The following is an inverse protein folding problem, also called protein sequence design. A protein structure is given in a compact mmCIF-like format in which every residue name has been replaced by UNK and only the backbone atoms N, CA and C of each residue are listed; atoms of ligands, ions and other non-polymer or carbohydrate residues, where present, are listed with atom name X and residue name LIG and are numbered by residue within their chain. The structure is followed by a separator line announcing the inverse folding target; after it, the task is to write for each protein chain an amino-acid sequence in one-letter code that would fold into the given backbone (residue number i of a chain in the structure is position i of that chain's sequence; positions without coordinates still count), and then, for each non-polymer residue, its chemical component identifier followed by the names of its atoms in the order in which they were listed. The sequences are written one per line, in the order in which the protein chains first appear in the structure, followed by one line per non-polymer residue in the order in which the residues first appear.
data_IF_569517059003
#
_entry.id   IF_569517059003
#
_cell.length_a   1.000
_cell.length_b   1.000
_cell.length_c   1.000
_cell.angle_alpha   90.00
_cell.angle_beta   90.00
_cell.angle_gamma   90.00
#
_symmetry.space_group_name_H-M   'P 1'
#
loop_
_entity.id
_entity.type
_entity.pdbx_description
1 polymer ?
#
# COMPACT_ATOMS: atom_id res chain seq x y z
N UNK A 1 -30.82 -17.81 8.67
CA UNK A 1 -31.89 -17.92 7.78
C UNK A 1 -31.64 -18.13 6.10
N UNK A 2 -32.36 -18.97 5.27
CA UNK A 2 -32.02 -19.25 4.38
C UNK A 2 -33.80 -18.58 2.87
N UNK A 3 -33.03 -18.17 2.13
CA UNK A 3 -34.04 -17.89 1.06
C UNK A 3 -33.59 -18.79 0.02
N UNK A 4 -34.06 -19.63 -0.05
CA UNK A 4 -34.17 -21.00 -1.42
C UNK A 4 -33.89 -20.39 -3.07
N UNK A 5 -34.07 -20.82 -3.91
CA UNK A 5 -34.24 -20.23 -5.29
C UNK A 5 -35.31 -19.26 -5.66
N UNK A 6 -35.34 -18.25 -6.22
CA UNK A 6 -36.32 -17.34 -6.42
C UNK A 6 -37.06 -16.69 -4.76
N UNK A 7 -37.06 -17.49 -3.61
CA UNK A 7 -37.33 -16.64 -2.62
C UNK A 7 -36.96 -15.15 -1.95
N UNK A 8 -37.72 -14.76 -1.59
CA UNK A 8 -37.40 -13.23 -1.02
C UNK A 8 -37.81 -13.21 0.14
N UNK A 9 -36.89 -12.21 1.42
CA UNK A 9 -37.13 -12.11 2.47
C UNK A 9 -36.86 -10.65 3.01
N UNK A 10 -37.88 -10.00 3.97
CA UNK A 10 -37.67 -9.05 4.06
C UNK A 10 -37.67 -8.90 5.67
N UNK A 11 -37.10 -8.16 6.21
CA UNK A 11 -36.72 -8.22 7.64
C UNK A 11 -36.27 -7.24 7.90
N UNK A 12 -37.24 -6.13 9.18
CA UNK A 12 -36.59 -4.89 9.76
C UNK A 12 -36.64 -5.15 11.38
N UNK A 13 -35.76 -4.52 11.60
CA UNK A 13 -35.25 -4.36 13.72
C UNK A 13 -35.41 -6.22 13.81
N UNK A 14 -34.63 -6.85 13.10
CA UNK A 14 -34.11 -8.12 13.27
C UNK A 14 -33.36 -8.48 14.29
N UNK A 15 -33.46 -9.35 15.03
CA UNK A 15 -32.19 -9.54 16.12
C UNK A 15 -31.74 -11.19 15.54
N UNK A 16 -30.43 -11.57 15.11
CA UNK A 16 -30.14 -13.41 14.84
C UNK A 16 -29.01 -13.34 15.56
N UNK A 17 -29.13 -14.23 16.00
CA UNK A 17 -28.16 -14.94 16.61
C UNK A 17 -27.75 -16.72 16.67
N UNK A 18 -26.74 -16.78 15.87
CA UNK A 18 -26.39 -18.24 15.35
C UNK A 18 -25.09 -18.65 16.21
N UNK A 19 -25.38 -19.97 16.89
CA UNK A 19 -24.25 -20.28 17.82
C UNK A 19 -23.68 -21.74 17.60
N UNK A 20 -22.63 -22.32 16.87
CA UNK A 20 -22.00 -23.29 16.63
C UNK A 20 -20.82 -23.89 15.91
N UNK A 21 -20.69 -24.49 15.25
CA UNK A 21 -19.59 -25.09 14.76
C UNK A 21 -19.88 -24.88 13.34
N UNK A 22 -20.48 -24.69 12.52
CA UNK A 22 -20.77 -24.04 11.21
C UNK A 22 -22.15 -23.67 11.14
N UNK A 23 -21.75 -21.99 11.30
CA UNK A 23 -23.22 -20.96 11.02
C UNK A 23 -22.96 -20.16 10.58
N UNK A 24 -24.31 -19.90 9.99
CA UNK A 24 -24.37 -18.79 9.21
C UNK A 24 -25.85 -17.72 10.01
N UNK A 25 -25.16 -16.21 9.52
CA UNK A 25 -26.39 -15.75 10.27
C UNK A 25 -27.29 -14.92 9.22
N UNK A 26 -27.29 -14.63 8.05
CA UNK A 26 -28.32 -14.56 6.60
C UNK A 26 -27.58 -15.24 5.95
N UNK A 27 -28.41 -16.16 4.96
CA UNK A 27 -27.74 -16.29 3.92
C UNK A 27 -28.58 -16.53 2.55
N UNK A 28 -28.20 -15.99 1.50
CA UNK A 28 -28.90 -15.97 0.16
C UNK A 28 -28.09 -17.21 -0.42
N UNK A 29 -28.84 -18.29 -0.95
CA UNK A 29 -28.28 -18.99 -1.75
C UNK A 29 -29.34 -19.95 -2.05
N UNK A 30 -29.04 -20.65 -3.49
CA UNK A 30 -30.14 -21.66 -3.97
C UNK A 30 -29.45 -22.99 -3.39
N UNK A 31 -30.35 -24.35 -3.29
CA UNK A 31 -30.02 -25.37 -3.07
C UNK A 31 -29.41 -26.30 -3.70
N UNK A 32 -28.56 -25.62 -4.55
CA UNK A 32 -27.92 -26.05 -5.70
C UNK A 32 -26.67 -25.28 -6.10
N UNK A 33 -25.22 -25.37 -6.74
CA UNK A 33 -24.22 -24.68 -7.05
C UNK A 33 -25.02 -24.17 -8.17
N UNK A 34 -26.02 -24.74 -8.85
CA UNK A 34 -26.11 -24.00 -10.37
C UNK A 34 -27.57 -23.45 -10.35
N UNK A 35 -28.27 -22.90 -9.24
CA UNK A 35 -29.19 -22.11 -8.42
C UNK A 35 -29.47 -20.57 -8.02
N UNK A 36 -29.03 -19.75 -8.70
CA UNK A 36 -29.23 -18.58 -8.21
C UNK A 36 -30.66 -17.73 -7.64
N UNK A 37 -30.75 -16.58 -7.64
CA UNK A 37 -31.74 -15.75 -7.75
C UNK A 37 -32.17 -15.40 -5.88
N UNK A 38 -31.65 -15.83 -5.06
CA UNK A 38 -32.45 -15.79 -3.65
C UNK A 38 -32.43 -13.94 -3.33
N UNK A 39 -33.19 -13.74 -2.66
CA UNK A 39 -32.57 -12.14 -1.91
C UNK A 39 -33.36 -12.10 -0.81
N UNK A 40 -32.34 -11.29 0.10
CA UNK A 40 -32.76 -10.82 1.90
C UNK A 40 -32.57 -9.38 1.74
N UNK A 41 -33.37 -8.68 2.09
CA UNK A 41 -33.21 -7.38 2.51
C UNK A 41 -33.45 -7.22 4.02
N UNK A 42 -32.73 -6.51 4.76
CA UNK A 42 -32.28 -6.78 5.92
C UNK A 42 -32.26 -5.11 5.93
N UNK A 43 -33.45 -4.26 7.29
CA UNK A 43 -33.67 -3.30 7.52
C UNK A 43 -33.29 -2.64 9.06
N UNK A 44 -32.11 -1.96 9.56
CA UNK A 44 -32.09 -2.25 11.05
C UNK A 44 -31.74 -3.83 12.05
N UNK A 45 -31.49 -4.72 11.04
CA UNK A 45 -31.27 -5.71 11.53
C UNK A 45 -29.96 -5.94 12.30
N UNK A 46 -29.73 -6.48 13.81
CA UNK A 46 -28.35 -7.00 14.37
C UNK A 46 -28.36 -8.47 14.06
N UNK A 47 -26.71 -8.90 13.66
CA UNK A 47 -27.04 -9.84 13.40
C UNK A 47 -25.65 -10.60 13.95
N UNK A 48 -25.36 -11.36 14.72
CA UNK A 48 -24.36 -11.63 15.11
C UNK A 48 -23.96 -13.56 15.15
N UNK A 49 -22.98 -14.05 14.76
CA UNK A 49 -22.56 -15.31 14.79
C UNK A 49 -21.20 -15.65 15.68
N UNK A 50 -21.27 -16.66 16.60
CA UNK A 50 -20.06 -17.18 17.32
C UNK A 50 -19.85 -18.89 17.02
N UNK A 51 -18.81 -19.28 17.35
CA UNK A 51 -18.86 -20.51 17.00
C UNK A 51 -16.96 -20.87 16.83
N UNK A 52 -17.13 -21.97 15.74
CA UNK A 52 -15.57 -22.44 15.18
C UNK A 52 -15.50 -21.35 13.92
N UNK A 53 -16.39 -22.28 12.85
CA UNK A 53 -16.71 -21.48 11.73
C UNK A 53 -18.43 -20.83 11.33
N UNK A 54 -18.00 -19.25 11.19
CA UNK A 54 -19.29 -18.35 11.13
C UNK A 54 -19.28 -17.45 10.38
N UNK A 55 -19.75 -17.53 9.64
CA UNK A 55 -20.26 -16.22 8.13
C UNK A 55 -21.69 -15.47 8.80
N UNK A 56 -21.16 -14.31 8.61
CA UNK A 56 -22.35 -13.16 9.52
C UNK A 56 -23.44 -13.13 8.68
N UNK A 57 -22.91 -12.44 6.92
CA UNK A 57 -24.12 -12.84 6.24
C UNK A 57 -23.17 -13.37 4.73
N UNK A 58 -24.07 -14.00 3.82
CA UNK A 58 -23.75 -14.80 2.79
C UNK A 58 -24.54 -14.33 1.55
N UNK A 59 -23.83 -13.60 0.68
CA UNK A 59 -24.41 -14.18 -0.85
C UNK A 59 -23.98 -15.18 -1.70
N UNK A 60 -24.87 -16.40 -2.12
CA UNK A 60 -23.78 -17.48 -2.64
C UNK A 60 -24.11 -17.32 -3.76
N UNK A 61 -23.89 -17.41 -5.04
CA UNK A 61 -24.36 -16.66 -6.63
C UNK A 61 -24.19 -18.62 -7.26
N UNK A 62 -23.74 -18.55 -8.55
CA UNK A 62 -23.84 -19.84 -9.19
C UNK A 62 -22.25 -20.06 -10.26
N UNK A 63 -22.21 -20.82 -10.75
CA UNK A 63 -21.02 -20.88 -11.68
C UNK A 63 -21.25 -20.63 -12.77
N UNK A 64 -22.30 -20.47 -13.53
CA UNK A 64 -23.03 -19.84 -14.30
C UNK A 64 -23.71 -18.09 -14.77
N UNK A 65 -23.05 -17.42 -15.36
CA UNK A 65 -23.81 -16.05 -15.70
C UNK A 65 -24.97 -15.64 -16.14
N UNK A 66 -25.98 -17.03 -16.33
CA UNK A 66 -27.16 -16.99 -16.80
C UNK A 66 -28.13 -17.18 -15.69
N UNK A 67 -27.93 -17.45 -14.58
CA UNK A 67 -28.63 -17.81 -13.67
C UNK A 67 -28.92 -16.25 -12.53
N UNK A 68 -30.04 -16.24 -12.22
CA UNK A 68 -30.74 -15.14 -11.55
C UNK A 68 -29.97 -14.21 -10.48
N UNK A 69 -29.53 -13.17 -10.31
CA UNK A 69 -29.00 -13.25 -9.09
C UNK A 69 -29.36 -13.15 -7.72
N UNK A 70 -28.33 -13.52 -6.74
CA UNK A 70 -28.52 -14.00 -5.63
C UNK A 70 -27.89 -12.74 -4.73
N UNK A 71 -29.48 -11.84 -3.77
CA UNK A 71 -28.83 -10.50 -3.53
C UNK A 71 -29.11 -10.53 -1.88
N UNK A 72 -27.84 -9.83 -1.12
CA UNK A 72 -28.58 -9.45 0.40
C UNK A 72 -28.21 -7.98 0.18
N UNK A 73 -29.14 -7.08 0.80
CA UNK A 73 -28.98 -5.75 0.54
C UNK A 73 -29.27 -5.10 2.43
N UNK A 74 -27.97 -4.89 2.73
CA UNK A 74 -28.25 -4.49 4.13
C UNK A 74 -28.44 -2.73 4.77
N UNK A 75 -29.32 -2.31 5.64
CA UNK A 75 -29.46 -1.16 5.55
C UNK A 75 -29.14 -0.65 7.11
N UNK A 76 -28.47 -0.12 7.91
CA UNK A 76 -28.26 0.93 8.90
C UNK A 76 -27.75 -1.30 9.59
N UNK A 77 -28.40 -0.88 10.95
CA UNK A 77 -27.66 -2.36 11.33
C UNK A 77 -26.61 -2.76 11.85
N UNK A 78 -26.34 -3.94 12.22
CA UNK A 78 -25.05 -4.31 12.90
C UNK A 78 -24.90 -5.92 12.05
N UNK A 79 -23.03 -6.56 11.48
CA UNK A 79 -22.87 -7.43 10.98
C UNK A 79 -21.63 -7.76 12.20
N UNK A 80 -21.84 -9.10 13.48
CA UNK A 80 -20.86 -9.35 14.04
C UNK A 80 -20.46 -10.72 14.25
N UNK A 81 -18.77 -10.77 13.69
CA UNK A 81 -18.58 -12.59 13.82
C UNK A 81 -17.05 -13.13 14.73
N UNK A 82 -17.82 -13.99 15.41
CA UNK A 82 -17.28 -13.96 16.93
C UNK A 82 -16.56 -15.38 16.82
N UNK A 83 -16.82 -16.03 15.65
CA UNK A 83 -15.88 -17.33 15.23
C UNK A 83 -14.41 -17.16 15.25
N UNK A 84 -13.59 -18.32 15.29
CA UNK A 84 -12.74 -18.76 16.09
C UNK A 84 -11.59 -18.62 14.66
N UNK A 85 -11.88 -19.22 13.48
CA UNK A 85 -11.29 -19.28 12.43
C UNK A 85 -12.27 -19.36 11.02
N UNK A 86 -12.28 -18.57 10.45
CA UNK A 86 -12.64 -18.00 8.83
C UNK A 86 -14.16 -17.91 8.91
N UNK A 87 -14.51 -16.34 9.57
CA UNK A 87 -15.06 -16.46 10.03
C UNK A 87 -15.47 -14.61 9.34
N UNK A 88 -15.86 -14.89 7.76
CA UNK A 88 -16.20 -13.44 7.36
C UNK A 88 -17.77 -13.09 7.58
N UNK A 89 -17.85 -11.59 8.25
CA UNK A 89 -18.61 -10.84 8.47
C UNK A 89 -19.90 -10.61 7.19
N UNK A 90 -19.42 -10.30 6.26
CA UNK A 90 -19.59 -10.34 4.71
C UNK A 90 -19.09 -11.18 4.11
N UNK A 91 -19.59 -12.41 3.01
CA UNK A 91 -19.28 -13.09 2.02
C UNK A 91 -20.30 -12.80 0.98
N UNK A 92 -19.42 -12.79 -0.15
CA UNK A 92 -19.95 -12.45 -1.91
C UNK A 92 -18.95 -14.01 -2.32
N UNK A 93 -20.17 -14.70 -2.91
CA UNK A 93 -19.43 -15.70 -3.70
C UNK A 93 -19.77 -15.96 -4.49
N UNK A 94 -18.86 -16.43 -5.79
CA UNK A 94 -19.21 -16.94 -6.90
C UNK A 94 -20.38 -15.93 -7.85
N UNK A 95 -19.94 -15.63 -9.39
CA UNK A 95 -20.67 -15.24 -10.61
C UNK A 95 -22.42 -15.15 -9.67
N UNK A 96 -22.56 -13.51 -9.65
CA UNK A 96 -24.19 -12.93 -9.45
C UNK A 96 -24.48 -12.90 -8.06
N UNK A 97 -23.24 -13.08 -7.17
CA UNK A 97 -23.50 -12.89 -5.95
C UNK A 97 -23.58 -11.50 -6.09
N UNK A 98 -24.19 -10.68 -5.05
CA UNK A 98 -23.87 -9.48 -4.85
C UNK A 98 -24.63 -9.12 -3.27
N UNK A 99 -23.91 -8.45 -2.21
CA UNK A 99 -24.29 -7.42 -1.42
C UNK A 99 -23.98 -6.49 -1.51
N UNK A 100 -25.20 -5.21 -0.74
CA UNK A 100 -24.89 -4.28 -0.24
C UNK A 100 -25.47 -3.89 0.68
N UNK A 101 -24.68 -2.58 1.11
CA UNK A 101 -24.66 -2.16 2.40
C UNK A 101 -24.82 -0.83 2.55
N UNK A 102 -25.65 0.03 3.41
CA UNK A 102 -25.93 1.28 3.23
C UNK A 102 -25.98 1.50 4.99
N UNK A 103 -24.96 2.59 5.54
CA UNK A 103 -24.99 2.68 7.11
C UNK A 103 -24.73 1.72 7.86
N UNK A 104 -23.95 0.65 7.42
CA UNK A 104 -24.20 -1.05 8.41
C UNK A 104 -22.76 -1.09 9.00
N UNK A 105 -22.75 -1.69 10.27
CA UNK A 105 -21.57 -1.66 11.24
C UNK A 105 -21.07 -3.32 10.96
N UNK A 106 -19.70 -3.14 10.77
CA UNK A 106 -19.20 -4.62 10.60
C UNK A 106 -18.15 -4.81 11.25
N UNK A 107 -18.76 -6.44 11.77
CA UNK A 107 -17.24 -6.43 12.53
C UNK A 107 -16.88 -8.22 12.67
N UNK A 108 -15.26 -8.25 12.81
CA UNK A 108 -15.17 -9.13 12.94
C UNK A 108 -13.96 -10.01 13.83
N UNK A 109 -13.97 -10.52 14.82
CA UNK A 109 -13.07 -10.76 16.14
C UNK A 109 -12.41 -11.41 15.81
N UNK A 110 -12.68 -12.73 15.03
CA UNK A 110 -11.76 -13.48 15.33
C UNK A 110 -10.01 -13.18 14.40
N UNK A 111 -9.02 -14.78 14.72
CA UNK A 111 -7.80 -14.04 13.97
C UNK A 111 -7.94 -15.18 12.54
N UNK A 112 -6.93 -13.87 11.84
CA UNK A 112 -7.37 -14.76 10.25
C UNK A 112 -8.29 -13.95 9.34
N UNK A 113 -9.35 -13.10 9.99
CA UNK A 113 -10.61 -13.38 9.58
C UNK A 113 -10.69 -12.24 8.12
N UNK A 114 -11.16 -12.56 7.05
CA UNK A 114 -11.40 -11.45 6.02
C UNK A 114 -13.07 -10.97 6.15
N UNK A 115 -13.20 -9.70 6.81
CA UNK A 115 -13.80 -9.39 7.75
C UNK A 115 -15.19 -9.28 6.13
N UNK A 116 -15.02 -8.46 4.86
CA UNK A 116 -15.45 -9.01 4.11
C UNK A 116 -14.96 -9.37 3.01
N UNK A 117 -15.15 -10.62 2.48
CA UNK A 117 -15.19 -11.77 1.85
C UNK A 117 -15.70 -11.74 0.28
N UNK A 118 -14.56 -11.20 -0.76
CA UNK A 118 -15.54 -11.29 -2.22
C UNK A 118 -14.50 -12.24 -3.05
N UNK A 119 -15.37 -13.44 -3.63
CA UNK A 119 -14.44 -14.46 -4.26
C UNK A 119 -15.43 -14.90 -5.81
N UNK A 120 -14.50 -15.72 -6.40
CA UNK A 120 -14.55 -16.43 -7.12
C UNK A 120 -15.89 -15.55 -8.36
N UNK A 121 -15.98 -14.69 -8.50
CA UNK A 121 -16.73 -13.18 -9.44
C UNK A 121 -18.23 -13.20 -8.81
N UNK A 122 -18.30 -13.27 -7.32
CA UNK A 122 -19.01 -12.45 -6.68
C UNK A 122 -18.58 -10.76 -6.30
N UNK A 123 -19.84 -9.87 -5.77
CA UNK A 123 -19.61 -8.72 -5.84
C UNK A 123 -19.87 -8.06 -4.05
N UNK A 124 -19.63 -6.96 -3.75
CA UNK A 124 -20.01 -6.39 -2.28
C UNK A 124 -19.37 -4.97 -2.65
N UNK A 125 -20.48 -3.91 -2.34
CA UNK A 125 -20.80 -2.64 -2.12
C UNK A 125 -21.53 -2.03 -1.27
N UNK A 126 -20.49 -1.79 -0.39
CA UNK A 126 -20.41 -0.40 0.91
C UNK A 126 -20.54 0.75 0.53
N UNK A 127 -21.39 1.51 0.97
CA UNK A 127 -21.55 3.04 1.26
C UNK A 127 -22.09 3.43 3.10
N UNK A 128 -21.13 4.37 3.45
CA UNK A 128 -20.95 4.63 4.95
C UNK A 128 -20.85 3.92 5.18
N UNK A 129 -21.13 3.95 6.73
CA UNK A 129 -20.84 2.58 7.69
C UNK A 129 -19.39 2.29 8.13
N UNK A 130 -19.28 1.61 8.89
CA UNK A 130 -17.70 0.60 9.32
C UNK A 130 -17.37 -0.83 9.06
N UNK A 131 -16.25 -0.86 8.65
CA UNK A 131 -15.85 -2.08 8.59
C UNK A 131 -14.57 -2.51 9.92
N UNK A 132 -14.83 -3.07 10.52
CA UNK A 132 -13.58 -3.28 11.67
C UNK A 132 -13.25 -4.77 11.71
N UNK A 133 -11.76 -5.34 11.58
CA UNK A 133 -11.34 -6.43 11.96
C UNK A 133 -10.30 -6.42 13.25
N UNK A 134 -10.59 -7.18 13.98
CA UNK A 134 -9.90 -7.18 15.38
C UNK A 134 -8.97 -7.88 15.51
N UNK A 135 -9.16 -9.35 14.55
CA UNK A 135 -7.79 -10.40 15.23
C UNK A 135 -6.96 -10.46 14.03
N UNK A 136 -5.73 -10.93 14.68
CA UNK A 136 -4.80 -10.73 13.90
C UNK A 136 -4.73 -11.52 12.59
N UNK A 137 -3.56 -10.94 11.77
CA UNK A 137 -3.80 -11.35 10.48
C UNK A 137 -4.94 -11.32 9.79
N UNK A 138 -5.89 -10.67 10.09
CA UNK A 138 -7.13 -10.20 9.34
C UNK A 138 -6.74 -9.45 8.23
N UNK A 139 -8.15 -9.19 7.36
CA UNK A 139 -8.03 -8.77 5.88
C UNK A 139 -9.12 -7.56 6.06
N UNK A 140 -9.33 -6.38 5.84
CA UNK A 140 -10.81 -5.77 6.42
C UNK A 140 -11.62 -6.27 4.87
N UNK A 141 -11.25 -5.55 3.68
CA UNK A 141 -11.80 -6.10 2.56
C UNK A 141 -10.87 -6.71 1.58
N UNK A 142 -11.66 -8.12 1.00
CA UNK A 142 -10.39 -9.00 0.14
C UNK A 142 -11.81 -9.13 -1.16
N UNK A 143 -11.00 -8.53 -1.96
CA UNK A 143 -11.62 -9.10 -3.73
C UNK A 143 -10.73 -10.26 -4.51
N UNK A 144 -10.79 -11.67 -4.37
CA UNK A 144 -10.09 -12.46 -4.45
C UNK A 144 -10.47 -13.12 -5.56
N UNK A 145 -9.90 -13.17 -7.11
CA UNK A 145 -10.11 -13.65 -8.27
C UNK A 145 -10.74 -13.28 -9.31
N UNK A 146 -10.74 -13.71 -10.31
CA UNK A 146 -11.34 -12.70 -11.70
C UNK A 146 -12.58 -12.74 -11.68
N UNK A 147 -13.17 -11.80 -12.04
CA UNK A 147 -14.53 -11.09 -11.91
C UNK A 147 -14.77 -10.23 -10.43
N UNK A 148 -14.29 -10.93 -9.31
CA UNK A 148 -14.58 -10.75 -8.40
C UNK A 148 -14.10 -8.78 -7.83
N UNK A 149 -15.35 -8.50 -7.40
CA UNK A 149 -14.94 -6.67 -6.84
C UNK A 149 -16.14 -6.55 -5.94
N UNK A 150 -15.12 -5.47 -5.20
CA UNK A 150 -15.76 -5.00 -3.87
C UNK A 150 -15.59 -3.66 -4.32
N UNK A 151 -16.59 -2.57 -4.00
CA UNK A 151 -16.34 -1.09 -3.92
C UNK A 151 -16.89 -0.78 -2.16
N UNK A 152 -16.51 0.13 -1.79
CA UNK A 152 -16.56 1.17 -0.82
C UNK A 152 -16.69 2.62 -1.00
N UNK A 153 -17.57 3.30 -0.29
CA UNK A 153 -17.91 4.63 -0.70
C UNK A 153 -18.42 5.24 0.81
N UNK A 154 -17.54 6.27 0.72
CA UNK A 154 -17.69 7.21 2.38
C UNK A 154 -17.32 5.77 3.92
N UNK A 155 -17.01 4.37 3.54
CA UNK A 155 -16.80 3.63 4.54
C UNK A 155 -15.66 3.82 5.49
N UNK A 156 -15.59 3.89 6.63
CA UNK A 156 -14.25 4.22 7.65
C UNK A 156 -14.17 1.60 7.94
N UNK A 157 -12.86 2.24 7.76
CA UNK A 157 -12.03 0.26 7.69
C UNK A 157 -11.34 0.78 8.42
N UNK A 158 -10.68 -0.06 9.99
CA UNK A 158 -10.50 -0.23 11.20
C UNK A 158 -9.22 -1.30 11.12
N UNK A 159 -8.31 -1.55 11.41
CA UNK A 159 -7.94 -2.89 11.58
C UNK A 159 -7.03 -2.80 13.18
N UNK A 160 -7.27 -3.30 13.98
CA UNK A 160 -6.80 -3.45 15.37
C UNK A 160 -5.73 -4.80 15.45
N UNK A 161 -6.15 -5.84 14.46
CA UNK A 161 -5.30 -6.99 14.70
C UNK A 161 -3.67 -7.09 14.02
N UNK A 162 -2.25 -7.09 15.36
CA UNK A 162 -1.59 -7.33 14.10
C UNK A 162 -0.98 -7.47 12.55
N UNK A 163 -0.27 -6.95 11.78
CA UNK A 163 -0.09 -7.79 10.29
C UNK A 163 -1.42 -7.88 9.97
N UNK A 164 -2.17 -6.62 9.88
CA UNK A 164 -3.36 -7.10 9.52
C UNK A 164 -2.98 -5.81 8.23
N UNK A 165 -4.09 -6.37 6.86
CA UNK A 165 -4.27 -5.72 5.70
C UNK A 165 -5.61 -5.01 5.89
N UNK A 166 -5.54 -3.41 5.17
CA UNK A 166 -6.81 -2.99 5.56
C UNK A 166 -8.12 -3.75 3.81
N UNK A 167 -7.20 -3.51 2.46
CA UNK A 167 -7.87 -4.17 1.70
C UNK A 167 -6.57 -4.65 1.22
N UNK A 168 -7.26 -5.52 0.15
CA UNK A 168 -6.48 -6.54 -0.76
C UNK A 168 -7.27 -7.14 -1.97
N UNK A 169 -6.26 -6.64 -2.93
CA UNK A 169 -7.17 -7.38 -4.33
C UNK A 169 -6.16 -8.09 -4.90
N UNK A 170 -6.40 -9.53 -5.33
CA UNK A 170 -5.56 -10.60 -5.43
C UNK A 170 -6.25 -11.68 -6.31
N UNK A 171 -5.52 -12.38 -7.47
CA UNK A 171 -5.48 -13.66 -8.30
C UNK A 171 -6.67 -12.77 -9.57
N UNK A 172 -6.25 -11.12 -10.02
CA UNK A 172 -7.45 -10.93 -10.86
C UNK A 172 -8.25 -9.98 -9.90
N UNK A 173 -8.92 -10.24 -8.97
CA UNK A 173 -9.84 -9.57 -8.01
C UNK A 173 -9.44 -7.58 -7.98
N UNK A 174 -10.81 -7.01 -8.14
CA UNK A 174 -10.36 -5.66 -8.04
C UNK A 174 -11.44 -4.87 -7.04
N UNK A 175 -10.94 -3.71 -6.48
CA UNK A 175 -11.66 -3.21 -5.41
C UNK A 175 -11.36 -1.23 -5.96
N UNK A 176 -12.68 -0.69 -5.81
CA UNK A 176 -12.99 0.64 -5.67
C UNK A 176 -12.92 1.19 -4.63
N UNK A 177 -12.49 2.13 -4.25
CA UNK A 177 -12.22 3.09 -2.50
C UNK A 177 -12.60 4.45 -3.12
N UNK A 178 -13.31 4.64 -2.43
CA UNK A 178 -13.94 6.76 -3.23
C UNK A 178 -14.11 7.36 -1.60
N UNK A 179 -13.77 8.40 -1.14
CA UNK A 179 -13.17 8.92 0.24
C UNK A 179 -13.52 8.13 1.67
N UNK A 180 -12.98 7.15 0.93
CA UNK A 180 -12.74 6.51 2.63
C UNK A 180 -11.71 6.33 3.22
N UNK A 181 -11.97 5.98 5.16
CA UNK A 181 -10.88 6.00 5.64
C UNK A 181 -10.15 5.02 6.23
N UNK A 182 -8.67 4.12 5.92
CA UNK A 182 -8.57 3.11 6.27
C UNK A 182 -7.23 3.48 7.34
N UNK A 183 -7.99 3.05 8.25
CA UNK A 183 -6.79 2.68 9.75
C UNK A 183 -6.22 1.27 10.28
N UNK A 184 -4.68 1.43 10.37
CA UNK A 184 -4.42 0.18 10.78
C UNK A 184 -3.81 0.75 12.44
N UNK A 185 -4.53 0.37 13.33
CA UNK A 185 -4.34 0.76 14.91
C UNK A 185 -3.16 0.23 15.86
N UNK A 186 -3.07 -1.53 15.35
CA UNK A 186 -2.39 -1.88 16.54
C UNK A 186 -1.74 -3.06 15.33
N UNK A 187 -0.46 -2.99 14.92
CA UNK A 187 0.58 -3.73 14.45
C UNK A 187 1.82 -4.01 14.82
N UNK A 188 1.30 -5.29 14.41
CA UNK A 188 2.99 -6.16 14.48
C UNK A 188 3.97 -5.48 12.80
N UNK A 189 4.82 -6.29 12.89
CA UNK A 189 5.73 -5.82 11.38
C UNK A 189 4.51 -6.29 10.42
N UNK A 190 4.81 -5.81 9.32
CA UNK A 190 4.07 -6.39 7.72
C UNK A 190 2.55 -6.29 7.72
N UNK A 191 2.05 -5.45 8.45
CA UNK A 191 0.95 -4.57 8.38
C UNK A 191 0.70 -4.23 6.86
N UNK A 192 -0.26 -3.88 5.97
CA UNK A 192 -0.93 -3.22 5.17
C UNK A 192 -2.30 -2.62 4.65
N UNK A 193 -1.84 -1.33 4.78
CA UNK A 193 -2.95 -0.08 4.20
C UNK A 193 -4.11 -0.74 2.71
N UNK A 194 -3.47 -0.58 1.28
CA UNK A 194 -3.86 -1.55 0.75
C UNK A 194 -2.75 -2.50 0.11
N UNK A 195 -3.10 -3.66 -0.71
CA UNK A 195 -2.64 -4.25 -1.51
C UNK A 195 -3.08 -4.90 -2.38
N UNK A 196 -2.38 -4.67 -4.24
CA UNK A 196 -2.88 -5.10 -5.08
C UNK A 196 -1.51 -6.14 -5.00
N UNK A 197 -2.01 -7.61 -5.44
CA UNK A 197 -0.92 -8.90 -5.87
C UNK A 197 -1.87 -9.52 -6.56
N UNK A 198 -0.85 -9.77 -7.80
CA UNK A 198 -0.86 -11.07 -8.97
C UNK A 198 -1.56 -10.48 -9.53
N UNK A 199 -1.47 -11.24 -10.95
CA UNK A 199 -2.16 -10.50 -12.51
C UNK A 199 -3.25 -10.09 -12.31
N UNK A 200 -3.29 -9.37 -12.81
CA UNK A 200 -4.82 -8.44 -13.11
C UNK A 200 -5.75 -7.67 -11.70
N UNK A 201 -5.06 -8.40 -10.47
CA UNK A 201 -4.97 -7.01 -9.48
C UNK A 201 -5.35 -6.28 -9.41
N UNK A 202 -6.09 -5.48 -9.16
CA UNK A 202 -6.67 -3.74 -8.93
C UNK A 202 -7.06 -3.09 -8.09
N UNK A 203 -6.52 -1.96 -7.07
CA UNK A 203 -6.99 -1.21 -6.40
C UNK A 203 -7.05 0.39 -7.00
N UNK A 204 -8.67 1.07 -7.17
CA UNK A 204 -8.43 2.12 -7.35
C UNK A 204 -9.10 3.02 -6.06
N UNK A 205 -8.20 3.47 -5.85
CA UNK A 205 -8.93 5.02 -4.65
C UNK A 205 -9.10 6.41 -5.02
N UNK A 206 -9.87 6.67 -4.68
CA UNK A 206 -10.37 8.31 -4.87
C UNK A 206 -10.30 9.11 -3.34
N UNK A 207 -9.56 9.92 -3.42
CA UNK A 207 -9.66 10.47 -1.88
C UNK A 207 -9.73 9.88 -0.67
N UNK A 208 -9.22 8.70 -0.75
CA UNK A 208 -8.82 8.19 0.33
C UNK A 208 -7.55 8.25 1.27
N UNK A 209 -7.91 8.48 2.86
CA UNK A 209 -7.20 8.84 3.78
C UNK A 209 -6.34 7.33 4.33
N UNK A 210 -5.20 6.49 4.26
CA UNK A 210 -4.83 5.61 4.43
C UNK A 210 -3.76 5.92 5.55
N UNK A 211 -3.84 5.43 7.19
CA UNK A 211 -2.96 5.60 7.84
C UNK A 211 -2.82 4.38 8.92
N UNK A 212 -1.23 4.03 8.91
CA UNK A 212 -0.73 3.03 9.18
C UNK A 212 0.46 2.99 10.16
N UNK A 213 -0.06 2.50 11.47
CA UNK A 213 0.96 2.42 12.64
C UNK A 213 2.17 1.66 13.06
N UNK A 214 2.45 0.64 12.15
CA UNK A 214 3.16 -0.20 12.03
C UNK A 214 4.61 0.14 12.34
N UNK A 215 5.53 -0.65 12.85
CA UNK A 215 7.00 -0.10 12.63
C UNK A 215 7.61 -1.57 12.12
N UNK A 216 8.61 -1.50 11.74
CA UNK A 216 9.43 -2.49 10.90
C UNK A 216 10.64 -3.28 11.79
N UNK A 217 11.55 -3.84 11.39
CA UNK A 217 12.41 -5.06 11.95
C UNK A 217 14.05 -4.86 10.67
N UNK A 218 14.85 -5.05 11.34
CA UNK A 218 16.04 -4.97 10.52
C UNK A 218 16.04 -6.34 9.92
N UNK A 219 16.19 -6.49 8.90
CA UNK A 219 15.73 -7.93 7.94
C UNK A 219 14.61 -8.46 7.16
N UNK A 220 14.06 -7.39 6.80
CA UNK A 220 12.73 -6.89 5.53
C UNK A 220 11.69 -6.61 5.70
N UNK A 221 11.13 -7.26 6.81
CA UNK A 221 9.29 -6.77 7.79
C UNK A 221 9.24 -5.31 7.61
N UNK A 222 8.55 -4.54 6.74
CA UNK A 222 8.21 -3.30 6.57
C UNK A 222 6.77 -3.27 6.88
N UNK A 223 5.87 -2.29 7.16
CA UNK A 223 4.67 -2.11 7.03
C UNK A 223 4.72 -1.03 5.79
N UNK A 224 3.83 -1.44 5.16
CA UNK A 224 3.14 -0.94 3.87
C UNK A 224 2.21 -0.15 3.98
N UNK A 225 1.70 1.09 3.16
CA UNK A 225 0.80 2.23 3.28
C UNK A 225 -0.02 1.66 2.03
N UNK A 226 0.92 1.52 0.85
CA UNK A 226 0.36 0.94 -0.12
C UNK A 226 0.82 0.18 -1.02
N UNK A 227 0.74 -1.27 -1.43
CA UNK A 227 1.78 -2.20 -2.12
C UNK A 227 1.04 -2.17 -3.38
N UNK A 228 1.95 -2.39 -4.60
CA UNK A 228 1.92 -3.10 -5.65
C UNK A 228 2.68 -4.62 -5.99
N UNK A 229 2.25 -5.77 -5.89
CA UNK A 229 3.22 -6.78 -6.42
C UNK A 229 2.94 -7.89 -7.34
N UNK A 230 3.53 -8.38 -8.50
CA UNK A 230 2.99 -9.61 -8.89
C UNK A 230 2.00 -9.75 -9.79
N UNK A 231 2.47 -8.24 -10.84
CA UNK A 231 1.50 -8.03 -11.90
C UNK A 231 -0.03 -6.75 -11.13
N UNK A 232 -0.04 -6.44 -9.74
CA UNK A 232 -0.98 -5.70 -9.57
C UNK A 232 -0.66 -4.34 -9.52
N UNK A 233 -2.02 -3.70 -9.96
CA UNK A 233 -1.62 -2.28 -10.22
C UNK A 233 -2.66 -1.50 -8.66
N UNK A 234 -2.12 -0.29 -8.35
CA UNK A 234 -3.09 0.27 -7.62
C UNK A 234 -3.07 2.04 -7.88
N UNK A 235 -4.22 2.73 -8.40
CA UNK A 235 -4.34 3.97 -8.81
C UNK A 235 -4.83 4.60 -7.66
N UNK A 236 -4.10 6.15 -7.03
CA UNK A 236 -4.55 6.79 -6.42
C UNK A 236 -4.69 8.19 -7.07
N UNK A 237 -6.03 8.64 -6.68
CA UNK A 237 -6.29 10.20 -7.04
C UNK A 237 -6.87 10.53 -6.26
N UNK A 238 -6.06 11.55 -5.52
CA UNK A 238 -6.33 12.71 -3.89
C UNK A 238 -5.59 11.85 -3.17
N UNK A 239 -6.07 12.06 -1.95
CA UNK A 239 -6.30 11.54 -0.62
C UNK A 239 -4.74 11.80 0.04
N UNK A 240 -4.19 10.59 0.98
CA UNK A 240 -3.17 10.48 1.57
C UNK A 240 -2.48 9.39 2.06
N UNK A 241 -1.59 9.08 2.04
CA UNK A 241 -0.79 7.94 3.04
C UNK A 241 -0.09 7.98 3.96
N UNK A 242 -0.37 7.95 5.23
CA UNK A 242 0.54 8.34 6.27
C UNK A 242 0.89 6.97 6.87
N UNK A 243 2.32 7.00 6.91
CA UNK A 243 2.87 5.99 8.20
C UNK A 243 3.21 6.90 9.49
N UNK A 244 3.01 5.90 10.66
CA UNK A 244 3.10 6.66 11.84
C UNK A 244 3.97 5.61 12.46
N UNK A 245 4.37 4.61 12.14
CA UNK A 245 5.60 3.80 12.94
C UNK A 245 7.03 4.21 12.91
N UNK A 246 7.73 3.93 13.90
CA UNK A 246 8.62 4.79 14.45
C UNK A 246 9.40 4.39 13.52
N UNK A 247 10.04 3.09 12.77
CA UNK A 247 10.90 2.51 11.99
C UNK A 247 10.54 1.70 10.72
N UNK A 248 11.47 2.04 9.83
CA UNK A 248 11.25 1.21 8.61
C UNK A 248 9.88 0.77 8.11
N UNK A 249 8.96 2.32 7.93
CA UNK A 249 7.75 2.04 7.29
C UNK A 249 8.22 2.59 5.59
N UNK A 250 7.01 2.04 4.93
CA UNK A 250 7.21 2.26 3.38
C UNK A 250 5.51 3.03 2.95
N UNK A 251 5.66 3.92 2.71
CA UNK A 251 4.12 4.64 2.16
C UNK A 251 3.27 3.81 1.24
N UNK A 252 4.38 4.01 0.24
CA UNK A 252 4.02 3.36 -0.96
C UNK A 252 5.14 1.99 -1.78
N UNK A 253 5.09 0.74 -1.98
CA UNK A 253 5.82 0.14 -2.80
C UNK A 253 5.45 -0.78 -3.90
N UNK A 254 6.18 -0.46 -4.98
CA UNK A 254 5.72 -1.47 -5.83
C UNK A 254 7.25 -2.53 -6.16
N UNK A 255 6.48 -3.55 -6.13
CA UNK A 255 7.65 -4.93 -6.53
C UNK A 255 7.69 -5.41 -7.74
N UNK A 256 7.71 -6.53 -8.08
CA UNK A 256 8.36 -7.43 -9.30
C UNK A 256 7.12 -6.86 -10.11
N UNK A 257 7.37 -6.73 -11.67
CA UNK A 257 6.04 -6.83 -12.50
C UNK A 257 4.78 -5.93 -12.06
N UNK A 258 4.82 -4.91 -10.95
CA UNK A 258 3.92 -4.07 -10.76
C UNK A 258 3.86 -2.52 -11.05
N UNK A 259 3.05 -2.09 -10.64
CA UNK A 259 2.40 -0.71 -11.32
C UNK A 259 1.65 0.07 -9.85
N UNK A 260 2.30 1.56 -9.81
CA UNK A 260 1.48 2.31 -8.77
C UNK A 260 1.28 3.58 -9.78
N UNK A 261 0.08 4.31 -9.54
CA UNK A 261 0.23 4.99 -10.16
C UNK A 261 -0.94 6.30 -9.21
N UNK A 262 -0.47 7.26 -9.26
CA UNK A 262 -0.51 8.35 -7.69
C UNK A 262 -0.52 9.83 -8.74
N UNK A 263 -1.75 10.28 -8.33
CA UNK A 263 -2.12 12.02 -8.66
C UNK A 263 -2.48 12.50 -7.19
N UNK A 264 -2.24 13.56 -7.25
CA UNK A 264 -2.28 14.47 -6.65
C UNK A 264 -2.32 13.86 -4.75
N UNK A 265 -1.78 12.87 -4.41
CA UNK A 265 -1.40 12.08 -3.31
C UNK A 265 -0.38 12.58 -2.67
N UNK A 266 -0.95 12.90 -1.22
CA UNK A 266 0.25 12.81 0.05
C UNK A 266 1.08 11.55 0.93
N UNK A 267 1.95 11.55 0.58
CA UNK A 267 2.92 10.81 0.84
C UNK A 267 3.91 11.22 2.37
N UNK A 268 3.40 10.79 3.56
CA UNK A 268 4.40 10.60 4.70
C UNK A 268 5.00 9.69 5.66
N UNK A 269 6.12 9.84 6.01
CA UNK A 269 6.77 8.53 6.92
C UNK A 269 7.68 9.63 8.15
N UNK A 270 7.23 8.95 9.55
CA UNK A 270 7.74 10.13 10.22
C UNK A 270 9.03 8.73 11.01
N UNK A 271 9.28 7.61 10.59
CA UNK A 271 9.88 6.94 11.40
C UNK A 271 11.10 6.92 10.32
N UNK A 272 12.44 6.79 11.40
CA UNK A 272 13.39 6.41 10.88
C UNK A 272 14.04 5.18 9.78
N UNK A 273 14.87 5.05 9.38
CA UNK A 273 15.50 3.89 8.06
C UNK A 273 13.76 3.85 7.32
N UNK A 274 13.11 4.76 7.08
CA UNK A 274 11.41 4.81 5.98
C UNK A 274 11.44 5.31 4.73
N UNK A 275 10.98 4.92 3.97
CA UNK A 275 10.78 5.28 2.17
C UNK A 275 9.39 5.94 2.49
N UNK A 276 9.50 6.81 2.10
CA UNK A 276 7.77 6.90 1.21
C UNK A 276 7.49 6.67 -0.10
N UNK A 277 8.23 7.10 -0.99
CA UNK A 277 7.77 6.01 -2.26
C UNK A 277 8.84 4.98 -2.31
N UNK A 278 9.21 3.97 -2.72
CA UNK A 278 9.83 2.71 -2.89
C UNK A 278 9.28 2.17 -4.12
N UNK A 279 10.89 1.78 -5.20
CA UNK A 279 10.41 0.63 -6.09
C UNK A 279 11.39 -0.18 -5.98
N UNK A 280 11.30 -1.51 -5.52
CA UNK A 280 12.43 -2.66 -4.91
C UNK A 280 12.45 -3.60 -5.32
N UNK A 281 12.70 -4.14 -6.23
CA UNK A 281 12.69 -5.51 -6.84
C UNK A 281 14.07 -6.89 -6.43
N UNK A 282 13.13 -7.74 -6.25
CA UNK A 282 14.19 -8.95 -5.58
C UNK A 282 14.43 -10.00 -6.88
N UNK A 283 14.01 -9.75 -8.33
CA UNK A 283 14.18 -10.23 -9.25
C UNK A 283 14.77 -9.29 -10.33
N UNK A 284 16.41 -9.33 -10.74
CA UNK A 284 16.35 -8.36 -12.16
C UNK A 284 15.63 -8.64 -13.24
N UNK A 285 14.93 -9.35 -13.96
CA UNK A 285 14.33 -9.55 -15.13
C UNK A 285 12.99 -9.10 -14.84
N UNK A 286 12.18 -8.14 -13.73
CA UNK A 286 11.31 -8.21 -13.75
C UNK A 286 10.81 -6.43 -13.93
N UNK A 287 9.79 -6.04 -14.03
CA UNK A 287 9.86 -4.61 -13.89
C UNK A 287 9.03 -4.04 -13.19
N UNK A 288 9.10 -3.12 -11.92
CA UNK A 288 8.51 -2.34 -11.03
C UNK A 288 8.40 -0.96 -11.35
N UNK A 289 7.02 -0.54 -11.69
CA UNK A 289 7.04 1.10 -11.62
C UNK A 289 6.11 2.38 -10.80
N UNK A 290 6.18 2.84 -10.31
CA UNK A 290 5.60 4.31 -9.57
C UNK A 290 5.68 5.12 -10.67
N UNK A 291 4.34 5.81 -11.02
CA UNK A 291 3.94 7.05 -11.45
C UNK A 291 3.63 8.05 -10.19
N UNK A 292 4.49 9.18 -10.72
CA UNK A 292 3.66 10.18 -9.85
C UNK A 292 3.44 11.21 -9.98
N UNK A 293 2.47 12.35 -9.73
CA UNK A 293 1.94 13.68 -10.87
C UNK A 293 1.20 14.34 -9.45
N UNK A 294 1.71 15.59 -9.52
CA UNK A 294 1.36 16.50 -8.49
C UNK A 294 1.52 16.23 -6.93
N UNK A 295 2.24 14.90 -6.57
CA UNK A 295 2.45 14.38 -5.47
C UNK A 295 3.23 15.56 -4.50
N UNK A 296 2.94 15.20 -3.36
CA UNK A 296 3.57 15.72 -1.63
C UNK A 296 4.47 14.98 -1.03
N UNK A 297 5.85 14.66 -0.68
CA UNK A 297 6.20 13.82 -0.17
C UNK A 297 6.98 14.36 0.89
N UNK A 298 6.62 14.14 2.01
CA UNK A 298 7.22 14.56 3.47
C UNK A 298 8.06 12.97 4.48
N UNK A 299 9.05 13.39 4.70
CA UNK A 299 9.76 12.39 5.70
C UNK A 299 10.36 13.69 6.91
N UNK A 300 10.63 12.66 7.86
CA UNK A 300 11.04 13.09 9.21
C UNK A 300 12.23 12.32 10.06
N UNK A 301 12.69 10.57 9.78
CA UNK A 301 13.52 10.00 10.29
C UNK A 301 14.66 9.93 10.09
N UNK A 302 15.68 10.27 10.56
CA UNK A 302 17.20 9.17 10.13
C UNK A 302 17.42 8.31 9.39
N UNK A 303 18.42 8.33 8.19
CA UNK A 303 18.25 7.61 6.96
C UNK A 303 16.71 7.41 6.36
N UNK A 304 15.90 8.75 6.36
CA UNK A 304 14.69 7.84 5.64
C UNK A 304 14.44 8.80 4.19
N UNK A 305 13.83 8.42 2.99
CA UNK A 305 14.34 8.83 1.87
C UNK A 305 12.53 9.42 1.51
N UNK A 306 12.56 10.38 0.35
CA UNK A 306 11.85 10.64 -0.31
C UNK A 306 10.99 9.87 -1.69
N UNK A 307 12.34 9.54 -2.34
CA UNK A 307 12.01 8.55 -3.28
C UNK A 307 13.41 7.72 -3.53
N UNK A 308 12.74 6.21 -3.45
CA UNK A 308 13.39 5.26 -3.21
C UNK A 308 13.37 4.24 -4.76
N UNK A 309 14.49 4.06 -5.97
CA UNK A 309 14.55 3.08 -7.09
C UNK A 309 15.76 2.15 -6.38
N UNK A 310 15.30 0.98 -6.10
CA UNK A 310 16.32 -0.05 -6.06
C UNK A 310 16.68 -1.05 -6.62
N UNK A 311 17.17 -1.74 -7.42
CA UNK A 311 17.50 -2.52 -8.11
C UNK A 311 17.35 -2.66 -9.82
N UNK A 312 17.65 -3.11 -10.89
CA UNK A 312 17.75 -3.16 -12.16
C UNK A 312 16.02 -3.78 -12.19
N UNK A 313 15.50 -2.93 -12.84
CA UNK A 313 14.13 -2.84 -13.40
C UNK A 313 13.27 -2.15 -12.16
N UNK A 314 13.38 -1.90 -11.32
CA UNK A 314 12.67 -0.32 -10.71
C UNK A 314 12.86 0.78 -11.25
N UNK A 315 11.83 1.03 -11.73
CA UNK A 315 11.64 2.55 -11.91
C UNK A 315 10.40 3.31 -11.42
N UNK A 316 11.09 4.48 -11.88
CA UNK A 316 9.81 5.07 -10.93
C UNK A 316 9.94 6.96 -11.59
N UNK A 317 8.79 7.70 -11.64
CA UNK A 317 8.88 8.81 -12.20
C UNK A 317 7.77 9.78 -12.06
N UNK A 318 8.03 11.34 -11.62
CA UNK A 318 7.52 12.13 -10.47
C UNK A 318 7.71 13.31 -11.72
N UNK A 319 6.48 13.69 -11.80
CA UNK A 319 6.39 15.15 -12.09
C UNK A 319 5.07 16.22 -11.70
N UNK A 320 6.24 17.04 -11.31
CA UNK A 320 5.94 17.82 -10.28
C UNK A 320 5.58 18.04 -9.34
N UNK A 321 6.37 16.91 -8.51
CA UNK A 321 6.07 16.15 -7.05
C UNK A 321 7.02 17.25 -6.49
N UNK A 322 6.63 17.78 -5.31
CA UNK A 322 7.61 18.58 -3.98
C UNK A 322 7.82 17.18 -2.81
N UNK A 323 9.31 17.01 -2.67
CA UNK A 323 9.92 16.83 -1.42
C UNK A 323 10.64 17.09 -0.35
N UNK A 324 10.19 16.45 0.74
CA UNK A 324 11.02 17.61 1.80
C UNK A 324 10.90 16.35 2.63
N UNK A 325 12.36 15.98 2.69
CA UNK A 325 13.01 15.47 3.85
C UNK A 325 13.83 16.00 5.21
N UNK A 326 14.01 15.37 5.89
CA UNK A 326 14.23 16.26 7.06
C UNK A 326 14.75 14.66 8.09
N UNK A 327 16.08 14.82 8.77
CA UNK A 327 16.54 13.96 9.50
C UNK A 327 18.39 13.39 8.51
N UNK A 328 19.03 13.21 9.35
CA UNK A 328 20.47 12.93 9.23
C UNK A 328 20.67 11.95 8.39
N UNK A 329 21.33 11.68 6.98
CA UNK A 329 21.29 10.72 6.30
C UNK A 329 20.06 11.24 5.10
N UNK A 330 18.90 11.87 5.33
CA UNK A 330 17.93 11.70 4.83
C UNK A 330 18.04 12.18 3.87
N UNK A 331 17.60 11.53 2.54
CA UNK A 331 17.94 11.84 1.35
C UNK A 331 16.89 11.82 0.34
N UNK A 332 16.94 13.09 -0.57
CA UNK A 332 15.38 13.48 -1.12
C UNK A 332 14.93 12.48 -1.78
N UNK A 333 16.06 12.12 -3.33
CA UNK A 333 15.49 11.26 -4.27
C UNK A 333 17.03 9.74 -3.90
N UNK A 334 16.87 9.15 -4.15
CA UNK A 334 17.68 7.69 -4.06
C UNK A 334 17.58 6.74 -5.14
N UNK A 335 18.61 6.39 -5.58
CA UNK A 335 19.01 5.52 -6.96
C UNK A 335 19.51 4.89 -6.45
N UNK A 336 19.66 2.79 -6.50
CA UNK A 336 20.75 2.33 -5.97
C UNK A 336 20.42 0.99 -7.38
N UNK A 337 21.34 0.07 -7.33
CA UNK A 337 21.68 -0.92 -8.07
C UNK A 337 21.49 -1.05 -9.40
N UNK A 338 21.19 0.16 -9.96
CA UNK A 338 20.53 -0.06 -11.33
C UNK A 338 19.26 0.54 -11.27
N UNK A 339 18.78 1.15 -10.10
CA UNK A 339 16.96 2.15 -10.58
C UNK A 339 17.56 2.56 -11.25
N UNK A 340 16.48 3.08 -11.41
CA UNK A 340 15.95 4.41 -12.17
C UNK A 340 15.00 5.35 -11.23
N UNK A 341 15.18 6.89 -11.58
CA UNK A 341 14.27 7.83 -11.65
C UNK A 341 14.30 8.91 -12.61
N UNK A 342 13.45 9.49 -12.91
CA UNK A 342 13.02 10.19 -13.39
C UNK A 342 11.97 11.58 -13.28
N UNK A 343 12.52 12.54 -13.09
CA UNK A 343 11.89 13.80 -12.26
C UNK A 343 12.41 15.00 -13.49
N UNK A 344 10.62 15.39 -13.95
CA UNK A 344 9.80 16.70 -14.56
C UNK A 344 9.33 17.91 -13.78
N UNK A 345 9.46 18.90 -13.56
CA UNK A 345 9.10 19.84 -12.51
C UNK A 345 9.31 19.45 -11.23
N UNK A 346 8.43 20.38 -10.28
CA UNK A 346 8.76 20.49 -8.58
C UNK A 346 10.01 20.69 -7.61
N UNK A 347 9.88 20.48 -6.42
CA UNK A 347 11.11 20.72 -5.52
C UNK A 347 11.50 19.68 -5.04
N UNK A 348 12.89 19.46 -4.07
CA UNK A 348 13.21 18.24 -3.64
C UNK A 348 14.16 19.61 -2.27
N UNK A 349 13.45 19.42 -0.99
CA UNK A 349 14.07 20.19 0.05
C UNK A 349 14.43 18.88 0.57
N UNK A 350 15.47 19.07 1.36
CA UNK A 350 16.59 18.39 2.47
C UNK A 350 17.44 18.77 3.50
N UNK A 351 16.80 18.32 4.72
CA UNK A 351 17.64 18.93 5.73
C UNK A 351 18.05 18.19 7.09
N UNK A 352 19.01 18.25 7.34
CA UNK A 352 20.50 17.29 8.04
C UNK A 352 21.64 16.50 8.22
N UNK A 353 22.07 16.77 8.79
CA UNK A 353 23.60 16.49 8.21
C UNK A 353 23.40 14.69 7.03
N UNK A 354 24.43 14.83 5.88
CA UNK A 354 24.64 13.73 5.18
C UNK A 354 23.62 13.87 4.38
N UNK A 355 22.24 14.34 4.51
CA UNK A 355 21.31 14.49 3.44
C UNK A 355 21.30 15.26 2.66
N UNK A 356 21.47 14.14 1.46
CA UNK A 356 21.75 14.18 -0.14
C UNK A 356 20.71 14.83 -0.93
N UNK A 357 19.91 15.96 -1.92
CA UNK A 357 18.97 16.21 -2.75
C UNK A 357 18.93 15.18 -3.43
N UNK A 358 19.73 14.69 -4.44
CA UNK A 358 19.78 13.55 -5.25
C UNK A 358 20.71 12.92 -5.30
N UNK A 359 20.99 11.39 -5.22
CA UNK A 359 21.70 10.42 -5.48
C UNK A 359 20.99 9.18 -5.63
N UNK A 360 22.01 8.58 -7.16
CA UNK A 360 22.85 7.87 -7.62
C UNK A 360 23.77 7.15 -7.44
N UNK A 361 23.63 5.50 -7.47
CA UNK A 361 25.05 5.14 -6.92
C UNK A 361 24.41 3.09 -6.45
N UNK A 362 26.00 2.56 -6.19
CA UNK A 362 25.48 1.09 -5.80
C UNK A 362 26.06 0.39 -6.38
N UNK A 363 25.97 0.40 -7.63
CA UNK A 363 26.84 -1.33 -8.66
C UNK A 363 28.27 -0.94 -9.17
N UNK A 364 28.67 -1.51 -8.35
CA UNK A 364 30.53 -1.78 -8.53
C UNK A 364 31.11 -1.21 -9.87
N UNK A 365 32.15 -0.52 -9.81
CA UNK A 365 32.82 -0.65 -11.07
C UNK A 365 33.32 -1.37 -11.98
N UNK A 366 33.61 -2.41 -11.72
CA UNK A 366 33.65 -3.64 -12.61
C UNK A 366 32.21 -4.57 -12.42
N UNK A 367 31.72 -4.01 -11.97
CA UNK A 367 29.96 -4.90 -12.46
C UNK A 367 29.63 -4.39 -13.75
N UNK A 368 29.07 -5.64 -14.60
CA UNK A 368 28.35 -5.77 -15.81
C UNK A 368 27.29 -5.29 -15.75
N UNK A 369 26.31 -4.80 -14.56
CA UNK A 369 25.30 -4.36 -13.91
C UNK A 369 24.93 -2.90 -14.77
N UNK A 370 23.98 -2.33 -14.73
CA UNK A 370 23.33 -1.15 -15.11
C UNK A 370 23.41 -0.12 -14.08
N UNK A 371 24.23 0.81 -13.96
CA UNK A 371 24.35 2.02 -13.14
C UNK A 371 23.06 2.45 -12.68
N UNK A 372 22.66 2.97 -11.21
CA UNK A 372 21.71 3.19 -10.75
C UNK A 372 21.89 4.98 -11.55
N UNK A 373 20.70 5.67 -12.55
CA UNK A 373 20.38 6.38 -12.72
C UNK A 373 19.37 7.52 -12.37
N UNK A 374 19.28 8.77 -12.43
CA UNK A 374 18.51 9.85 -11.89
C UNK A 374 18.28 10.89 -13.34
N UNK A 375 17.52 11.05 -13.93
CA UNK A 375 17.01 11.92 -15.00
C UNK A 375 16.02 13.04 -14.36
N UNK A 376 17.11 14.37 -13.55
CA UNK A 376 16.28 15.88 -13.27
C UNK A 376 16.03 16.60 -14.19
N UNK A 377 14.75 16.74 -14.56
CA UNK A 377 14.70 18.18 -15.40
C UNK A 377 13.66 18.81 -14.56
N UNK A 378 13.98 20.30 -14.66
CA UNK A 378 13.48 21.80 -14.22
C UNK A 378 13.19 21.86 -13.07
N UNK A 379 14.19 20.86 -12.12
CA UNK A 379 13.88 20.68 -10.42
C UNK A 379 14.41 21.71 -9.93
N UNK A 380 13.85 22.08 -8.64
CA UNK A 380 14.17 23.27 -7.66
C UNK A 380 15.29 22.53 -6.18
N UNK A 381 16.43 22.11 -6.32
CA UNK A 381 16.94 21.22 -4.89
C UNK A 381 17.73 22.31 -4.05
N UNK A 382 17.38 22.13 -3.12
CA UNK A 382 18.26 22.56 -1.77
C UNK A 382 18.00 21.65 -0.50
N UNK A 383 19.18 22.35 -0.20
CA UNK A 383 19.74 21.03 0.68
C UNK A 383 20.77 22.03 1.94
N UNK A 384 20.42 21.42 2.92
CA UNK A 384 20.93 21.81 4.27
C UNK A 384 21.12 21.04 5.41
N UNK A 385 22.77 20.93 5.98
CA UNK A 385 23.26 19.90 6.87
C UNK A 385 24.94 19.84 6.09
N UNK A 386 25.50 19.75 7.19
CA UNK A 386 27.01 19.47 7.18
C UNK A 386 27.25 18.15 6.02
N UNK A 387 28.03 17.61 4.84
CA UNK A 387 28.26 17.25 4.61
C UNK A 387 27.54 16.68 3.07
N UNK A 388 26.14 17.45 3.20
CA UNK A 388 25.01 17.30 2.36
C UNK A 388 24.76 17.79 0.80
N UNK A 389 25.12 17.27 0.36
CA UNK A 389 25.55 17.40 -1.27
C UNK A 389 24.18 17.55 -2.12
N UNK A 390 23.59 18.74 -2.60
CA UNK A 390 22.88 18.68 -3.63
C UNK A 390 22.47 17.76 -4.92
N UNK A 391 23.56 17.14 -5.42
CA UNK A 391 23.21 16.15 -6.53
C UNK A 391 24.85 15.43 -5.72
N UNK A 392 24.78 13.84 -6.25
CA UNK A 392 25.66 12.79 -6.06
C UNK A 392 25.61 11.92 -6.75
N UNK A 393 26.44 11.38 -7.88
CA UNK A 393 26.64 10.66 -8.70
C UNK A 393 28.00 9.84 -8.18
N UNK A 394 27.17 8.45 -8.11
CA UNK A 394 28.67 7.63 -6.91
C UNK A 394 28.15 7.45 -5.61
N UNK A 395 29.52 6.61 -5.26
CA UNK A 395 30.04 6.63 -3.35
C UNK A 395 31.33 6.67 -3.10
N UNK A 396 31.82 6.59 -2.22
CA UNK A 396 33.44 6.65 -1.92
C UNK A 396 33.57 4.98 -1.97
N UNK A 397 32.81 4.05 -2.28
CA UNK A 397 33.43 2.50 -2.07
C UNK A 397 33.60 2.58 -3.80
N UNK A 398 33.58 3.26 -4.62
CA UNK A 398 33.78 2.90 -5.66
C UNK A 398 32.35 2.61 -6.69
N UNK A 399 31.25 2.33 -6.32
CA UNK A 399 29.76 2.45 -6.89
C UNK A 399 29.72 3.67 -7.72
N UNK A 400 28.75 2.96 -9.05
CA UNK A 400 29.04 3.90 -10.22
C UNK A 400 27.23 4.20 -9.90
N UNK A 401 27.06 5.50 -10.53
CA UNK A 401 25.99 6.36 -10.70
C UNK A 401 26.12 7.12 -11.50
N UNK A 402 24.63 7.77 -12.04
CA UNK A 402 24.48 9.09 -13.30
C UNK A 402 23.31 9.50 -12.85
N UNK A 403 23.71 10.89 -12.62
CA UNK A 403 22.87 11.81 -12.35
C UNK A 403 22.49 12.90 -13.73
N UNK A 404 22.23 12.69 -14.70
CA UNK A 404 21.81 13.89 -15.36
C UNK A 404 20.72 15.14 -14.99
N UNK A 405 21.24 16.62 -14.60
CA UNK A 405 20.02 17.75 -14.37
C UNK A 405 20.18 18.49 -15.40
N UNK A 406 19.64 18.90 -16.18
CA UNK A 406 18.74 19.70 -17.21
C UNK A 406 18.17 20.85 -16.36
N UNK A 407 18.09 22.35 -16.42
CA UNK A 407 17.46 23.55 -16.21
C UNK A 407 17.17 23.01 -13.85
N UNK A 408 16.17 23.87 -13.73
CA UNK A 408 15.87 24.17 -12.56
C UNK A 408 17.21 24.63 -12.17
N UNK A 409 17.09 24.55 -10.37
CA UNK A 409 18.62 25.44 -9.59
C UNK A 409 18.74 24.37 -8.14
N UNK A 410 19.75 24.47 -7.63
CA UNK A 410 20.42 23.60 -6.71
C UNK A 410 21.37 25.14 -6.23
N UNK A 411 20.87 24.64 -4.90
CA UNK A 411 21.07 25.56 -3.51
C UNK A 411 22.00 24.98 -2.30
N UNK A 412 22.83 24.83 -1.96
CA UNK A 412 23.34 23.59 -1.10
C UNK A 412 23.83 24.69 0.25
N UNK A 413 23.48 24.29 1.60
CA UNK A 413 24.42 24.78 2.59
C UNK A 413 24.76 24.13 3.44
N UNK A 414 26.12 24.20 4.45
CA UNK A 414 26.34 23.02 5.47
C UNK A 414 27.96 23.44 5.27
N UNK A 415 28.74 22.39 6.56
CA UNK A 415 29.90 22.26 6.22
C UNK A 415 30.73 21.28 5.20
N UNK A 416 31.26 21.30 4.59
CA UNK A 416 31.61 20.16 3.48
C UNK A 416 30.82 19.80 2.52
N UNK A 417 29.37 20.32 2.36
CA UNK A 417 28.74 20.23 1.31
C UNK A 417 29.23 20.83 0.06
N UNK A 418 28.52 20.21 -1.26
CA UNK A 418 28.92 20.29 -2.27
C UNK A 418 27.82 20.84 -2.96
N UNK A 419 27.59 21.57 -4.46
CA UNK A 419 26.27 21.61 -4.97
C UNK A 419 25.87 19.74 -5.85
N UNK A 420 27.56 19.81 -6.49
CA UNK A 420 27.26 18.97 -7.12
C UNK A 420 28.14 17.90 -6.92
N UNK A 421 28.79 16.14 -6.67
CA UNK A 421 29.74 15.93 -6.61
C UNK A 421 29.62 14.07 -7.15
N UNK A 422 30.90 14.12 -7.83
CA UNK A 422 30.95 12.86 -8.40
C UNK A 422 32.02 12.24 -7.70
N UNK A 423 31.47 11.31 -7.11
CA UNK A 423 32.55 9.82 -6.41
C UNK A 423 33.09 9.10 -6.97
N UNK A 424 33.91 9.33 -7.45
CA UNK A 424 35.13 7.95 -8.30
C UNK A 424 36.05 7.61 -6.84
N UNK A 425 35.99 6.02 -7.17
CA UNK A 425 36.73 5.77 -6.20
C UNK A 425 38.41 6.09 -6.01
N UNK A 426 38.50 6.90 -5.10
CA UNK A 426 39.70 7.44 -4.95
C UNK A 426 40.41 6.89 -3.69
N UNK A 427 40.69 5.71 -4.54
CA UNK A 427 41.71 4.98 -3.54
C UNK A 427 42.36 6.14 -2.46
N UNK A 428 42.26 5.85 -1.33
CA UNK A 428 42.93 6.18 0.31
C UNK A 428 44.27 7.19 0.44
N UNK A 429 44.83 7.85 -1.14
CA UNK A 429 46.14 7.94 -1.19
C UNK A 429 46.60 9.50 -1.54
N UNK A 430 45.69 10.06 -0.70
CA UNK A 430 45.52 11.95 -0.94
C UNK A 430 46.04 13.03 0.38
N UNK A 431 45.54 11.66 1.90
CA UNK A 431 45.56 12.55 2.90
C UNK A 431 46.83 11.93 3.32
N UNK A 432 47.71 10.95 3.23
CA UNK A 432 48.85 10.23 3.96
C UNK A 432 50.33 10.93 3.68
N UNK A 433 50.29 11.84 2.93
CA UNK A 433 51.19 12.43 2.12
C UNK A 433 51.79 13.86 3.27
N UNK A 434 50.78 14.39 3.43
CA UNK A 434 50.42 16.02 4.17
C UNK A 434 51.29 16.05 5.40
N UNK A 435 51.45 14.86 6.06
CA UNK A 435 52.18 15.28 7.41
C UNK A 435 53.40 14.42 7.70
N UNK A 436 54.20 14.11 6.65
CA UNK A 436 55.57 13.97 6.56
C UNK A 436 56.75 14.77 6.15
N UNK A 437 56.73 15.75 5.77
CA UNK A 437 58.07 16.66 5.25
C UNK A 437 58.11 17.46 6.74
N UNK A 438 58.59 17.12 8.35
CA UNK A 438 59.64 18.07 8.93
C UNK A 438 60.86 17.26 8.45
N UNK A 439 61.89 18.28 7.72
CA UNK A 439 63.09 17.98 7.72
C UNK A 439 64.02 18.30 9.03
N UNK A 440 64.84 17.04 9.63
CA UNK A 440 66.08 17.54 10.20
C UNK A 440 67.32 16.64 9.81
#
# INVERSE_FOLDING_TARGET
MAATAGGRVGITNGIFSATGNYVRGLSAAGDNPDNGGSSISAENATITTAGNFGIGVQAYGSNSALTPLTRVDLIGGSVTTNALSYAPALQAARVGSLITTHNTVITANGAGNLVVDVNRGGAVELTGGSVTGNGNTSIGIISDGVGSHAKAEDTSITMTGQKSVGVLASAGGSVELKNNTISLTDLGTNGSGLTASGLGSNISATNAIINVKGSGTNGGNAPVGVGAENGGLVTLNGGSVTMEGNNRTIAARAGNNSNIIATGTRFTTNGNNSHAVMAWLNDPTTIGTITLTDATISTAGINSYGITSNNQGAKITANNTNITTSGNVGRGVYAWNGGTVALNGGSITTSGDIASGLQAAGVGADSAAQPAKIDALNINVITRGNFSDGVTAGWDDGSQGIVNFTGGSITTSGELSAGGCGKICRHYWLNQYRNKHHWR
#
